data_IF_272494731549
#
_entry.id   IF_272494731549
#
_cell.length_a   1.000
_cell.length_b   1.000
_cell.length_c   1.000
_cell.angle_alpha   90.00
_cell.angle_beta   90.00
_cell.angle_gamma   90.00
#
_symmetry.space_group_name_H-M   'P 1'
#
loop_
_entity.id
_entity.type
_entity.pdbx_description
1 polymer ?
#
# COMPACT_ATOMS: atom_id res chain seq x y z
N UNK A 1 19.87 -38.93 -40.75
CA UNK A 1 18.97 -39.34 -39.65
C UNK A 1 18.91 -37.90 -38.38
N UNK A 2 18.48 -36.87 -38.58
CA UNK A 2 18.74 -36.18 -37.22
C UNK A 2 17.55 -36.63 -36.08
N UNK A 3 17.95 -36.71 -34.64
CA UNK A 3 16.60 -36.94 -34.04
C UNK A 3 16.73 -35.82 -33.39
N UNK A 4 15.75 -34.45 -33.28
CA UNK A 4 15.00 -33.32 -32.84
C UNK A 4 14.35 -33.60 -31.74
N UNK A 5 15.45 -33.33 -30.25
CA UNK A 5 14.58 -33.38 -29.36
C UNK A 5 13.77 -32.02 -29.20
N UNK A 6 12.16 -31.67 -29.26
CA UNK A 6 11.48 -30.65 -28.79
C UNK A 6 11.11 -30.57 -27.12
N UNK A 7 12.23 -29.57 -26.78
CA UNK A 7 11.18 -29.36 -25.55
C UNK A 7 10.23 -28.09 -25.58
N UNK A 8 9.18 -27.94 -24.40
CA UNK A 8 7.90 -27.71 -24.68
C UNK A 8 8.23 -26.18 -23.94
N UNK A 9 8.66 -25.47 -24.73
CA UNK A 9 8.60 -23.87 -24.34
C UNK A 9 7.29 -23.49 -23.55
N UNK A 10 7.49 -23.62 -22.60
CA UNK A 10 6.36 -22.95 -20.94
C UNK A 10 7.58 -22.36 -20.32
N UNK A 11 8.27 -20.92 -20.43
CA UNK A 11 8.70 -20.48 -19.64
C UNK A 11 8.42 -19.27 -19.07
N UNK A 12 8.04 -18.51 -18.09
CA UNK A 12 8.03 -17.38 -17.39
C UNK A 12 9.25 -17.64 -17.10
N UNK A 13 10.15 -16.56 -17.65
CA UNK A 13 11.94 -16.79 -17.19
C UNK A 13 11.60 -16.22 -15.72
N UNK A 14 12.11 -16.80 -14.83
CA UNK A 14 12.39 -16.73 -13.50
C UNK A 14 13.54 -15.75 -13.07
N UNK A 15 13.32 -14.35 -12.25
CA UNK A 15 14.21 -13.40 -12.17
C UNK A 15 15.16 -13.76 -11.12
N UNK A 16 16.69 -12.99 -11.03
CA UNK A 16 17.21 -12.89 -10.58
C UNK A 16 16.89 -12.87 -8.78
N UNK A 17 16.19 -11.72 -8.49
CA UNK A 17 15.33 -11.07 -7.53
C UNK A 17 14.62 -12.88 -6.85
N UNK A 18 13.73 -12.91 -8.21
CA UNK A 18 12.79 -14.32 -7.56
C UNK A 18 13.75 -15.18 -7.08
N UNK A 19 14.77 -15.85 -7.31
CA UNK A 19 15.27 -17.00 -7.38
C UNK A 19 16.03 -16.36 -5.76
N UNK A 20 16.23 -15.00 -5.54
CA UNK A 20 16.93 -15.32 -4.34
C UNK A 20 15.93 -14.85 -3.05
N UNK A 21 15.05 -14.54 -2.66
CA UNK A 21 13.75 -14.64 -2.67
C UNK A 21 13.22 -16.12 -2.16
N UNK A 22 12.55 -16.73 -3.10
CA UNK A 22 12.77 -18.51 -3.51
C UNK A 22 13.81 -18.91 -2.08
N UNK A 23 15.35 -18.53 -2.55
CA UNK A 23 16.42 -19.30 -1.50
C UNK A 23 16.08 -19.09 0.10
N UNK A 24 15.81 -17.61 0.52
CA UNK A 24 15.99 -17.00 1.66
C UNK A 24 14.19 -17.76 2.49
N UNK A 25 13.49 -17.88 1.70
CA UNK A 25 12.10 -18.37 2.25
C UNK A 25 11.91 -20.02 2.03
N UNK A 26 12.78 -20.81 1.28
CA UNK A 26 12.97 -21.87 1.58
C UNK A 26 12.06 -22.84 0.33
N UNK A 27 11.28 -21.66 -0.37
CA UNK A 27 10.75 -22.07 -1.34
C UNK A 27 9.87 -20.80 -1.72
N UNK A 28 9.59 -20.69 -3.32
CA UNK A 28 8.41 -19.49 -4.01
C UNK A 28 7.17 -19.71 -2.81
N UNK A 29 7.16 -18.35 -1.99
CA UNK A 29 6.11 -18.24 -0.91
C UNK A 29 5.59 -17.45 -1.94
N UNK A 30 4.17 -17.73 -1.96
CA UNK A 30 2.48 -17.20 -2.65
C UNK A 30 1.27 -17.62 -1.77
N UNK A 31 0.42 -16.38 -1.16
CA UNK A 31 -0.33 -16.17 0.06
C UNK A 31 -1.70 -17.02 -0.91
N UNK A 32 -1.69 -18.24 -0.58
CA UNK A 32 -3.11 -18.86 -1.04
C UNK A 32 -3.80 -20.14 -0.20
N UNK A 33 -5.23 -20.06 -0.87
CA UNK A 33 -5.86 -21.36 0.15
C UNK A 33 -7.49 -19.87 0.68
N UNK A 34 -7.47 -20.85 1.92
CA UNK A 34 -8.66 -20.48 2.68
C UNK A 34 -8.46 -19.21 3.56
N UNK A 35 -8.81 -18.43 4.15
CA UNK A 35 -8.86 -16.86 5.26
C UNK A 35 -7.52 -17.67 6.44
N UNK A 36 -7.82 -18.82 6.90
CA UNK A 36 -6.74 -19.11 7.40
C UNK A 36 -5.17 -20.02 7.18
N UNK A 37 -5.53 -20.42 5.99
CA UNK A 37 -4.13 -20.57 5.40
C UNK A 37 -2.94 -19.49 5.12
N UNK A 38 -4.26 -18.25 4.73
CA UNK A 38 -3.29 -17.13 4.11
C UNK A 38 -2.76 -16.46 5.48
N UNK A 39 -3.55 -16.30 6.43
CA UNK A 39 -3.39 -15.71 7.96
C UNK A 39 -1.54 -16.58 8.52
N UNK A 40 -1.80 -17.77 8.12
CA UNK A 40 -0.46 -18.70 8.83
C UNK A 40 0.50 -18.35 7.78
N UNK A 41 0.20 -18.56 6.43
CA UNK A 41 1.55 -18.29 5.40
C UNK A 41 1.93 -17.05 5.93
N UNK A 42 1.52 -15.66 6.55
CA UNK A 42 1.77 -14.62 6.55
C UNK A 42 2.37 -14.08 7.67
N UNK A 43 1.59 -15.49 8.99
CA UNK A 43 2.41 -14.84 10.07
C UNK A 43 4.15 -15.71 9.96
N UNK A 44 4.17 -16.78 9.07
CA UNK A 44 4.88 -17.19 9.17
C UNK A 44 6.06 -16.54 8.50
N UNK A 45 5.53 -15.78 7.07
CA UNK A 45 6.69 -14.65 6.68
C UNK A 45 6.78 -13.60 7.37
N UNK A 46 6.07 -13.06 8.29
CA UNK A 46 6.76 -12.10 9.65
C UNK A 46 7.64 -12.94 10.47
N UNK A 47 7.70 -13.94 10.94
CA UNK A 47 8.36 -14.49 11.65
C UNK A 47 9.64 -15.08 11.33
N UNK A 48 9.72 -14.85 9.53
CA UNK A 48 11.14 -15.19 9.07
C UNK A 48 11.43 -13.90 9.21
N UNK A 49 11.07 -12.76 8.27
CA UNK A 49 11.89 -11.87 8.23
C UNK A 49 11.94 -10.81 9.41
N UNK A 50 11.01 -10.85 10.79
CA UNK A 50 11.23 -10.24 11.60
C UNK A 50 12.75 -10.18 12.19
N UNK A 51 13.27 -11.07 12.86
CA UNK A 51 14.73 -11.03 12.81
C UNK A 51 15.62 -10.97 12.28
N UNK A 52 15.78 -10.70 11.03
CA UNK A 52 16.28 -9.98 9.59
C UNK A 52 16.40 -8.58 9.63
N UNK A 53 15.30 -7.88 10.38
CA UNK A 53 15.29 -6.43 10.01
C UNK A 53 16.10 -5.36 11.17
N UNK A 54 16.57 -4.77 11.01
CA UNK A 54 17.74 -3.88 11.74
C UNK A 54 16.55 -3.76 13.05
N UNK A 55 17.30 -3.25 14.26
CA UNK A 55 16.78 -3.01 15.06
C UNK A 55 15.70 -1.66 15.00
N UNK A 56 14.83 -1.17 15.83
CA UNK A 56 13.91 0.22 15.72
C UNK A 56 15.29 1.32 15.83
N UNK A 57 15.21 2.31 15.09
CA UNK A 57 16.19 3.45 15.70
C UNK A 57 15.89 4.39 16.80
N UNK A 58 16.24 4.84 17.38
CA UNK A 58 16.01 5.50 19.00
C UNK A 58 15.09 6.64 18.39
N UNK A 59 15.61 6.91 16.92
CA UNK A 59 15.03 8.72 16.70
C UNK A 59 13.65 8.69 16.64
N UNK A 60 13.27 7.78 16.82
CA UNK A 60 11.24 7.73 16.38
C UNK A 60 10.38 7.64 17.81
N UNK A 61 9.94 7.98 18.22
CA UNK A 61 9.07 7.22 19.83
C UNK A 61 8.14 6.83 19.14
N UNK A 62 7.74 5.53 19.79
CA UNK A 62 6.18 5.31 19.42
C UNK A 62 5.08 5.36 20.58
N UNK A 63 3.91 5.36 20.34
CA UNK A 63 2.94 5.33 21.44
C UNK A 63 1.27 4.53 20.82
N UNK A 64 1.39 4.05 21.30
CA UNK A 64 -0.34 3.23 21.11
C UNK A 64 -1.76 3.92 21.69
N UNK A 65 -2.46 3.80 20.85
CA UNK A 65 -3.96 4.40 21.34
C UNK A 65 -5.06 4.01 20.66
N UNK A 66 -6.36 4.71 21.15
CA UNK A 66 -7.42 3.98 20.68
C UNK A 66 -8.29 5.21 20.62
N UNK A 67 -9.47 4.83 19.59
CA UNK A 67 -10.06 6.05 19.44
C UNK A 67 -11.85 5.21 19.17
N UNK A 68 -12.16 5.30 20.01
CA UNK A 68 -13.81 4.30 19.69
C UNK A 68 -13.67 2.10 19.36
N UNK A 69 -12.57 1.94 20.06
CA UNK A 69 -12.85 0.50 19.42
C UNK A 69 -11.63 0.31 17.93
N UNK A 70 -11.07 1.46 17.46
CA UNK A 70 -9.70 1.77 16.94
C UNK A 70 -8.75 1.98 17.37
N UNK A 71 -7.79 0.71 17.28
CA UNK A 71 -6.45 1.18 17.83
C UNK A 71 -5.47 1.98 16.80
N UNK A 72 -4.54 2.20 17.13
CA UNK A 72 -3.48 2.89 16.07
C UNK A 72 -2.16 3.11 17.04
N UNK A 73 -1.00 3.20 16.04
CA UNK A 73 -0.10 3.53 16.77
C UNK A 73 0.46 5.23 16.11
N UNK A 74 1.23 6.32 17.35
CA UNK A 74 1.89 7.45 16.87
C UNK A 74 2.85 7.00 16.66
N UNK A 75 3.77 7.68 15.66
CA UNK A 75 5.17 7.54 15.52
C UNK A 75 5.63 9.30 15.26
N UNK A 76 6.69 9.50 16.34
CA UNK A 76 6.88 11.00 16.89
C UNK A 76 8.70 10.63 16.65
N UNK A 77 9.11 11.76 15.52
CA UNK A 77 10.54 11.93 15.15
C UNK A 77 11.04 13.31 16.50
N UNK A 78 11.67 12.50 17.56
CA UNK A 78 12.52 12.62 18.73
C UNK A 78 13.22 14.31 18.46
N UNK A 79 13.70 14.79 16.99
CA UNK A 79 14.55 16.19 17.08
C UNK A 79 13.71 16.74 15.92
N UNK A 80 12.68 16.44 14.90
CA UNK A 80 12.01 16.93 14.67
C UNK A 80 10.81 17.49 15.17
N UNK A 81 10.22 17.17 15.97
CA UNK A 81 8.89 17.47 16.73
C UNK A 81 9.53 18.89 17.76
N UNK A 82 11.06 19.13 18.27
CA UNK A 82 11.19 20.28 19.04
C UNK A 82 11.40 21.73 18.15
N UNK A 83 11.67 21.54 16.70
CA UNK A 83 11.27 22.66 15.88
C UNK A 83 10.15 23.21 15.01
N UNK A 84 8.69 22.21 15.26
CA UNK A 84 7.53 22.99 14.79
C UNK A 84 6.81 21.69 14.99
N UNK A 85 5.70 22.52 14.82
CA UNK A 85 4.29 21.01 14.06
C UNK A 85 4.62 20.80 12.58
N UNK A 86 4.61 19.43 12.84
CA UNK A 86 5.18 18.53 11.59
C UNK A 86 3.67 18.13 10.45
N UNK A 87 4.46 17.50 9.44
CA UNK A 87 3.45 16.77 8.37
C UNK A 87 2.74 15.51 9.17
N UNK A 88 1.17 15.56 9.14
CA UNK A 88 1.10 14.02 9.35
C UNK A 88 0.14 13.10 8.36
N UNK A 89 1.42 11.98 8.45
CA UNK A 89 0.59 10.83 7.47
C UNK A 89 0.00 9.61 8.23
N UNK A 90 -1.17 9.59 7.57
CA UNK A 90 -1.99 8.37 8.64
C UNK A 90 -1.77 7.21 7.31
N UNK A 91 -1.29 6.44 7.97
CA UNK A 91 -0.66 5.01 7.44
C UNK A 91 -2.14 3.58 7.54
N UNK A 92 -1.99 3.01 6.85
CA UNK A 92 -3.11 1.91 6.67
C UNK A 92 -1.80 0.95 6.34
N UNK A 93 -2.21 -0.22 6.58
CA UNK A 93 -1.25 -1.46 6.43
C UNK A 93 -1.34 -2.36 5.18
N UNK A 94 -0.35 -2.87 4.21
CA UNK A 94 -1.27 -4.04 3.76
C UNK A 94 -1.54 -5.13 3.99
N UNK A 95 -1.94 -6.17 3.29
CA UNK A 95 -2.13 -7.68 3.74
C UNK A 95 -3.86 -8.37 3.26
N UNK A 96 -4.15 -7.44 2.29
CA UNK A 96 -5.43 -7.72 1.37
C UNK A 96 -6.40 -7.47 2.30
N UNK A 97 -6.72 -6.75 3.39
CA UNK A 97 -7.76 -6.19 4.41
C UNK A 97 -7.94 -7.78 5.26
N UNK A 98 -6.66 -8.62 4.93
CA UNK A 98 -7.19 -10.02 5.57
C UNK A 98 -6.01 -10.26 7.14
N UNK A 99 -4.93 -9.67 6.55
CA UNK A 99 -3.91 -9.74 7.48
C UNK A 99 -3.66 -8.47 7.90
N UNK A 100 -2.28 -8.60 8.48
CA UNK A 100 -1.42 -7.03 8.90
C UNK A 100 -1.75 -6.83 10.55
N UNK A 101 -0.85 -6.12 10.65
CA UNK A 101 -1.36 -5.22 11.90
C UNK A 101 -0.48 -3.74 12.20
N UNK A 102 -0.47 -3.26 13.32
CA UNK A 102 0.58 -2.04 13.95
C UNK A 102 1.76 -2.40 13.68
N UNK A 103 2.31 -4.12 13.94
CA UNK A 103 3.47 -3.83 13.77
C UNK A 103 4.28 -4.42 12.48
N UNK A 104 3.24 -4.71 11.52
CA UNK A 104 3.63 -5.53 10.09
C UNK A 104 4.03 -4.51 9.21
N UNK A 105 4.12 -3.22 9.66
CA UNK A 105 4.64 -1.72 8.91
C UNK A 105 5.00 -1.18 9.86
N UNK A 106 5.59 -1.30 10.81
CA UNK A 106 6.35 -0.99 11.60
C UNK A 106 7.93 -0.22 11.29
N UNK A 107 8.24 -0.74 10.45
CA UNK A 107 9.53 -0.47 10.19
C UNK A 107 9.38 1.03 8.90
N UNK A 108 8.03 0.42 8.09
CA UNK A 108 8.29 1.40 6.96
C UNK A 108 7.41 3.20 8.05
N UNK A 109 6.69 2.93 8.65
CA UNK A 109 5.97 4.44 9.71
C UNK A 109 7.34 4.47 10.43
N UNK A 110 8.35 4.12 10.31
CA UNK A 110 9.79 4.14 11.46
C UNK A 110 10.79 5.65 10.33
N UNK A 111 10.67 4.43 9.04
CA UNK A 111 11.55 5.12 8.00
C UNK A 111 10.77 6.85 7.55
N UNK A 112 9.40 6.65 7.28
CA UNK A 112 9.00 7.31 6.69
C UNK A 112 8.98 8.75 8.18
N UNK A 113 9.04 8.40 9.16
CA UNK A 113 8.87 9.26 10.35
C UNK A 113 10.09 10.17 10.07
N UNK A 114 10.92 9.09 10.64
CA UNK A 114 12.33 9.82 10.70
C UNK A 114 13.01 10.20 9.87
N UNK A 115 12.92 10.28 8.17
CA UNK A 115 14.22 10.54 7.04
C UNK A 115 13.17 11.89 6.14
N UNK A 116 11.44 11.64 6.60
CA UNK A 116 10.67 12.46 6.07
C UNK A 116 9.97 13.12 7.72
N UNK A 117 10.77 14.28 7.75
CA UNK A 117 10.24 14.64 9.70
C UNK A 117 8.67 14.70 9.86
N UNK A 118 7.79 13.83 9.58
CA UNK A 118 6.56 13.87 9.88
C UNK A 118 5.72 12.91 10.85
N UNK A 119 4.60 13.00 11.27
CA UNK A 119 4.45 12.34 12.45
C UNK A 119 3.39 11.19 11.83
N UNK A 120 3.39 10.03 12.31
CA UNK A 120 2.66 8.98 11.35
C UNK A 120 1.79 8.22 12.25
N UNK A 121 0.33 8.10 11.95
CA UNK A 121 -0.39 7.54 12.70
C UNK A 121 -1.07 6.17 12.22
N UNK A 122 -0.26 5.19 12.32
CA UNK A 122 -0.74 3.80 11.59
C UNK A 122 -2.15 3.31 12.37
N UNK A 123 -3.03 2.62 11.71
CA UNK A 123 -4.00 2.74 11.68
C UNK A 123 -4.26 0.76 11.69
N UNK A 124 -4.99 0.46 12.98
CA UNK A 124 -5.38 -1.22 13.32
C UNK A 124 -6.43 -1.19 12.41
N UNK A 125 -6.89 -1.61 11.75
CA UNK A 125 -8.04 -1.22 11.17
C UNK A 125 -8.50 -3.15 11.04
N UNK A 126 -9.96 -3.14 11.28
CA UNK A 126 -10.81 -4.44 10.97
C UNK A 126 -10.38 -5.33 9.67
N UNK A 127 -10.57 -6.44 9.73
CA UNK A 127 -9.91 -7.60 8.85
C UNK A 127 -11.14 -8.19 8.49
N UNK A 128 -10.90 -8.86 7.36
CA UNK A 128 -12.18 -9.72 6.62
C UNK A 128 -11.29 -11.01 6.75
N UNK A 129 -12.25 -12.36 7.14
CA UNK A 129 -13.52 -12.34 6.41
C UNK A 129 -14.66 -11.29 7.87
N UNK A 130 -14.53 -11.62 9.15
CA UNK A 130 -14.85 -11.44 10.14
C UNK A 130 -15.68 -9.80 10.23
N UNK A 131 -15.07 -9.22 9.48
CA UNK A 131 -15.46 -7.65 8.93
C UNK A 131 -14.92 -7.59 7.71
N UNK A 132 -16.23 -7.74 6.78
CA UNK A 132 -15.96 -6.80 5.29
C UNK A 132 -16.54 -5.95 4.73
N UNK A 133 -15.70 -5.25 3.86
CA UNK A 133 -15.90 -4.13 3.36
C UNK A 133 -17.32 -3.55 3.54
N UNK A 134 -17.67 -2.37 3.90
CA UNK A 134 -16.69 -1.12 4.14
C UNK A 134 -16.00 -0.81 5.59
N UNK A 135 -15.89 -1.84 6.23
CA UNK A 135 -14.79 -1.61 7.78
C UNK A 135 -13.94 -1.41 7.82
N UNK A 136 -13.24 -1.95 6.87
CA UNK A 136 -11.56 -1.37 6.51
C UNK A 136 -11.57 0.65 6.68
N UNK A 137 -12.38 0.78 5.87
CA UNK A 137 -12.61 2.01 5.29
C UNK A 137 -12.99 3.00 6.16
N UNK A 138 -14.03 2.48 7.14
CA UNK A 138 -14.98 3.21 8.38
C UNK A 138 -13.66 3.49 9.12
N UNK A 139 -13.02 2.44 9.66
CA UNK A 139 -11.96 2.59 10.85
C UNK A 139 -10.89 3.04 10.70
N UNK A 140 -10.40 3.29 9.27
CA UNK A 140 -9.21 4.34 8.71
C UNK A 140 -9.79 5.64 8.70
N UNK A 141 -10.85 5.88 7.99
CA UNK A 141 -11.72 7.31 8.02
C UNK A 141 -11.78 7.93 9.64
N UNK A 142 -12.05 6.95 10.53
CA UNK A 142 -12.05 7.00 11.49
C UNK A 142 -11.06 7.97 12.58
N UNK A 143 -10.01 7.17 12.10
CA UNK A 143 -8.32 7.22 12.63
C UNK A 143 -8.06 8.71 12.11
N UNK A 144 -8.54 8.25 10.60
CA UNK A 144 -7.82 10.06 9.86
C UNK A 144 -8.81 11.43 10.56
N UNK A 145 -9.96 11.21 10.99
CA UNK A 145 -11.11 12.32 11.40
C UNK A 145 -10.24 12.71 12.85
N UNK A 146 -10.32 11.73 13.42
CA UNK A 146 -9.73 12.03 14.99
C UNK A 146 -7.99 12.44 14.78
N UNK A 147 -7.27 12.34 13.91
CA UNK A 147 -5.68 12.38 13.99
C UNK A 147 -6.22 14.03 13.27
N UNK A 148 -6.66 14.53 12.03
CA UNK A 148 -6.96 15.42 11.67
C UNK A 148 -7.54 17.00 12.84
N UNK A 149 -8.14 16.49 13.44
CA UNK A 149 -9.19 17.22 14.71
C UNK A 149 -8.21 17.46 15.98
N UNK A 150 -6.78 16.74 16.31
CA UNK A 150 -6.04 16.06 17.19
C UNK A 150 -4.94 16.70 16.75
N UNK A 151 -4.74 17.04 15.58
CA UNK A 151 -2.93 17.39 15.63
C UNK A 151 -2.20 17.93 16.14
N UNK A 152 -2.72 19.49 16.58
CA UNK A 152 -1.82 20.32 17.36
C UNK A 152 -1.67 19.23 18.82
N UNK A 153 -2.20 18.45 19.67
CA UNK A 153 -2.09 17.63 20.57
C UNK A 153 -0.54 16.76 20.76
N UNK A 154 -0.34 16.26 19.75
CA UNK A 154 0.27 15.19 19.29
C UNK A 154 1.45 16.45 18.73
N UNK A 155 1.72 17.38 18.05
CA UNK A 155 2.72 18.55 17.95
C UNK A 155 2.39 18.10 15.74
N UNK A 156 1.27 17.94 15.41
CA UNK A 156 0.87 17.59 14.01
C UNK A 156 0.43 19.18 13.27
N UNK A 157 0.98 19.79 12.55
CA UNK A 157 0.05 20.19 11.56
C UNK A 157 -1.17 19.80 10.90
N UNK A 158 -2.40 20.26 11.37
CA UNK A 158 -3.52 20.13 10.65
C UNK A 158 -3.96 20.88 9.28
N UNK A 159 -3.19 21.28 8.64
CA UNK A 159 -3.06 21.53 7.79
C UNK A 159 -1.73 21.26 6.34
N UNK A 160 -1.27 19.96 7.11
CA UNK A 160 -0.78 18.84 6.38
C UNK A 160 -0.79 17.49 6.67
N UNK A 161 -1.84 17.10 6.09
CA UNK A 161 -2.34 15.79 6.34
C UNK A 161 -1.98 15.05 4.66
N UNK A 162 -1.76 13.91 4.82
CA UNK A 162 -1.74 13.06 3.71
C UNK A 162 -1.79 11.41 4.39
N UNK A 163 -2.77 10.76 3.39
CA UNK A 163 -2.37 9.71 3.41
C UNK A 163 -1.12 8.67 2.57
N UNK A 164 -1.06 7.34 3.39
CA UNK A 164 0.07 6.58 2.90
C UNK A 164 -0.30 5.09 3.05
N UNK A 165 0.00 4.07 2.38
CA UNK A 165 -0.39 2.46 2.08
C UNK A 165 0.18 1.81 1.46
N UNK A 166 0.68 0.90 1.79
CA UNK A 166 0.82 -0.04 0.73
C UNK A 166 0.03 -1.47 0.49
N UNK A 167 -0.47 -1.91 -1.19
CA UNK A 167 -1.21 -2.67 -0.99
C UNK A 167 -2.43 -2.89 -0.65
N UNK A 168 -3.70 -3.19 -0.10
CA UNK A 168 -4.92 -3.23 0.24
C UNK A 168 -4.86 -1.81 1.33
N UNK A 169 -3.87 -1.69 2.08
CA UNK A 169 -3.41 -0.11 2.99
C UNK A 169 -3.36 0.93 2.01
N UNK A 170 -2.62 0.62 0.44
CA UNK A 170 -2.62 1.87 -0.63
C UNK A 170 -3.67 2.29 -1.60
N UNK A 171 -5.09 0.89 -0.87
CA UNK A 171 -5.90 1.09 -1.96
C UNK A 171 -6.82 2.06 -0.73
N UNK A 172 -7.01 1.65 0.77
CA UNK A 172 -7.68 2.36 1.88
C UNK A 172 -6.96 3.94 2.35
N UNK A 173 -5.89 4.22 1.62
CA UNK A 173 -5.32 5.65 1.11
C UNK A 173 -5.61 6.49 0.45
N UNK A 174 -5.99 6.01 -0.80
CA UNK A 174 -6.71 6.24 -2.05
C UNK A 174 -8.36 6.28 -1.56
N UNK A 175 -9.08 5.48 -1.28
CA UNK A 175 -10.31 5.49 -0.43
C UNK A 175 -10.76 6.49 0.29
N UNK A 176 -9.63 6.88 1.87
CA UNK A 176 -10.03 7.84 2.71
C UNK A 176 -9.87 9.05 2.02
N UNK A 177 -9.02 9.51 0.89
CA UNK A 177 -8.83 10.57 0.20
C UNK A 177 -10.35 10.70 -0.74
N UNK A 178 -11.07 9.91 -1.39
CA UNK A 178 -11.98 9.41 -2.19
C UNK A 178 -12.86 9.96 -1.45
N UNK A 179 -12.82 9.93 0.16
CA UNK A 179 -14.53 9.87 1.07
C UNK A 179 -13.93 11.39 1.32
N UNK A 180 -13.06 12.18 1.37
CA UNK A 180 -12.88 13.49 2.21
C UNK A 180 -13.12 14.22 0.76
N UNK A 181 -12.83 14.29 -0.39
CA UNK A 181 -12.59 15.08 -1.30
C UNK A 181 -14.60 15.00 -2.34
N UNK A 182 -15.26 13.84 -1.87
CA UNK A 182 -16.66 14.18 -2.42
C UNK A 182 -17.26 15.09 -1.25
N UNK A 183 -16.98 15.31 -0.14
CA UNK A 183 -17.47 16.56 0.82
C UNK A 183 -16.89 17.76 0.18
N UNK A 184 -17.23 18.76 0.15
CA UNK A 184 -16.60 19.73 -0.64
C UNK A 184 -16.10 20.72 0.51
N UNK A 185 -16.68 20.58 1.70
CA UNK A 185 -15.73 21.57 2.93
C UNK A 185 -15.08 20.31 3.55
N UNK A 186 -14.29 19.54 3.27
CA UNK A 186 -12.91 18.06 3.31
C UNK A 186 -12.53 18.07 2.75
N UNK A 187 -12.43 18.88 1.50
CA UNK A 187 -11.25 18.41 0.35
C UNK A 187 -9.71 19.07 0.85
N UNK A 188 -9.91 20.36 1.37
CA UNK A 188 -8.89 21.10 2.29
C UNK A 188 -8.05 20.05 3.21
N UNK A 189 -8.51 19.30 4.07
CA UNK A 189 -8.60 18.62 5.03
C UNK A 189 -7.44 17.46 4.68
N UNK A 190 -7.19 17.41 3.23
CA UNK A 190 -6.04 16.46 2.47
C UNK A 190 -5.68 16.84 1.49
N UNK A 191 -3.71 17.21 1.60
CA UNK A 191 -2.89 17.41 0.81
C UNK A 191 -2.18 16.51 0.11
N UNK A 192 -2.06 15.13 0.51
CA UNK A 192 -1.48 14.45 -0.59
C UNK A 192 -1.46 12.90 -0.17
N UNK A 193 -1.31 12.15 -1.15
CA UNK A 193 -1.35 10.67 -0.96
C UNK A 193 -0.41 9.86 -1.07
N UNK A 194 -0.07 8.91 -0.72
CA UNK A 194 1.46 8.09 -1.24
C UNK A 194 0.91 6.72 -1.18
N UNK A 195 0.00 6.23 -2.18
CA UNK A 195 -0.23 4.51 -2.78
C UNK A 195 0.80 3.56 -3.13
N UNK A 196 1.19 2.87 -2.54
CA UNK A 196 2.42 1.81 -3.06
C UNK A 196 1.72 0.68 -2.99
N UNK A 197 2.21 0.13 -4.30
CA UNK A 197 1.51 -1.17 -4.88
C UNK A 197 -0.12 -1.30 -5.01
N UNK A 198 -0.82 -0.02 -4.99
CA UNK A 198 -2.56 -0.03 -4.74
C UNK A 198 -3.17 -1.05 -5.33
N UNK A 199 -4.35 -1.58 -4.90
CA UNK A 199 -4.96 -2.19 -5.54
C UNK A 199 -6.20 -1.26 -5.70
N UNK A 200 -6.62 -0.47 -7.08
CA UNK A 200 -7.81 0.18 -7.41
C UNK A 200 -8.71 0.03 -8.24
N UNK A 201 -8.67 -1.25 -9.49
CA UNK A 201 -9.90 -1.18 -9.93
C UNK A 201 -10.13 -3.35 -9.78
N UNK A 202 -10.92 -4.12 -9.97
CA UNK A 202 -11.54 -5.51 -10.32
C UNK A 202 -10.90 -5.60 -11.41
N UNK A 203 -10.47 -6.95 -11.81
CA UNK A 203 -10.29 -7.21 -13.59
C UNK A 203 -11.63 -7.64 -14.00
N UNK A 204 -12.90 -7.78 -13.42
CA UNK A 204 -14.02 -8.27 -14.12
C UNK A 204 -14.73 -6.60 -14.23
N UNK A 205 -14.11 -5.56 -14.00
CA UNK A 205 -14.87 -4.60 -14.18
C UNK A 205 -13.94 -3.35 -14.26
N UNK A 206 -12.98 -3.26 -15.45
CA UNK A 206 -12.22 -2.22 -15.99
C UNK A 206 -13.03 -1.47 -17.03
N UNK A 207 -12.85 0.31 -16.58
CA UNK A 207 -13.43 0.80 -18.03
C UNK A 207 -12.83 0.73 -19.27
N UNK A 208 -13.51 0.95 -20.44
CA UNK A 208 -13.13 0.50 -21.65
C UNK A 208 -11.52 1.34 -22.00
N UNK A 209 -11.65 2.19 -21.64
CA UNK A 209 -10.21 2.75 -22.30
C UNK A 209 -9.40 2.53 -21.26
N UNK A 210 -9.70 1.93 -20.13
CA UNK A 210 -8.23 1.45 -19.36
C UNK A 210 -7.59 -0.40 -19.87
N UNK A 211 -8.73 -1.30 -20.73
CA UNK A 211 -8.75 -2.49 -21.09
C UNK A 211 -7.74 -2.92 -21.55
N UNK A 212 -7.16 -1.85 -22.95
CA UNK A 212 -5.34 -2.02 -23.27
C UNK A 212 -4.20 -2.32 -22.43
N UNK A 213 -4.43 -1.63 -21.63
CA UNK A 213 -3.23 -1.44 -20.56
C UNK A 213 -3.54 -2.40 -19.44
N UNK A 214 -4.57 -2.85 -18.88
CA UNK A 214 -4.77 -4.05 -18.18
C UNK A 214 -4.78 -4.75 -18.02
N UNK A 215 -3.49 -5.18 -18.21
CA UNK A 215 -3.11 -6.82 -18.60
C UNK A 215 -2.06 -7.50 -17.19
N UNK A 216 -1.85 -6.69 -16.02
CA UNK A 216 -1.11 -7.49 -15.24
C UNK A 216 -1.38 -8.45 -14.63
N UNK A 217 -2.71 -8.57 -14.60
CA UNK A 217 -3.69 -9.83 -14.17
C UNK A 217 -3.58 -10.89 -14.39
N UNK A 218 -3.36 -10.66 -15.94
CA UNK A 218 -2.61 -11.97 -16.88
C UNK A 218 -1.35 -12.31 -17.13
N UNK A 219 -0.57 -11.30 -17.29
CA UNK A 219 0.96 -11.53 -16.89
C UNK A 219 1.65 -12.07 -16.03
N UNK A 220 0.97 -11.58 -14.34
CA UNK A 220 1.20 -12.12 -13.51
C UNK A 220 0.28 -12.95 -12.61
N UNK A 221 -0.59 -13.62 -13.20
CA UNK A 221 -1.40 -15.01 -12.69
C UNK A 221 -1.18 -15.94 -12.15
N UNK A 222 0.25 -16.39 -12.36
CA UNK A 222 0.98 -17.57 -11.29
C UNK A 222 2.67 -17.41 -11.79
N UNK A 223 3.53 -18.12 -11.00
CA UNK A 223 4.63 -17.99 -10.86
C UNK A 223 5.35 -16.73 -10.73
N UNK A 224 4.67 -15.69 -10.05
CA UNK A 224 4.67 -14.43 -9.42
C UNK A 224 5.03 -14.77 -7.51
N UNK A 225 6.14 -13.93 -6.84
CA UNK A 225 6.09 -14.64 -5.61
C UNK A 225 5.21 -13.21 -4.78
N UNK A 226 4.62 -13.71 -3.78
CA UNK A 226 4.14 -13.16 -2.35
C UNK A 226 2.25 -13.23 -3.14
N UNK A 227 2.06 -12.24 -3.81
CA UNK A 227 1.14 -12.22 -4.61
C UNK A 227 0.60 -12.50 -6.47
N UNK A 228 -0.85 -13.46 -6.13
CA UNK A 228 -0.73 -14.06 -7.56
C UNK A 228 -2.51 -13.59 -7.37
N UNK A 229 -2.69 -14.27 -8.80
CA UNK A 229 -4.53 -14.05 -9.39
C UNK A 229 -5.15 -14.55 -8.38
N UNK A 230 -5.04 -15.81 -8.30
CA UNK A 230 -5.64 -16.26 -7.13
C UNK A 230 -5.52 -15.98 -5.58
N UNK A 231 -4.63 -15.28 -5.14
CA UNK A 231 -4.31 -14.55 -3.90
C UNK A 231 -5.19 -13.46 -4.00
N UNK A 232 -5.22 -12.35 -4.82
CA UNK A 232 -6.28 -11.54 -5.01
C UNK A 232 -7.88 -12.23 -5.18
N UNK A 233 -7.91 -13.13 -5.91
CA UNK A 233 -9.72 -13.90 -5.78
C UNK A 233 -10.38 -14.03 -4.24
N UNK A 234 -9.17 -14.32 -3.87
CA UNK A 234 -9.84 -14.65 -2.37
C UNK A 234 -9.91 -13.81 -1.40
N UNK A 235 -9.30 -12.54 -1.48
CA UNK A 235 -9.08 -11.30 -0.56
C UNK A 235 -10.13 -10.72 -1.35
N UNK A 236 -10.67 -10.67 -2.36
CA UNK A 236 -12.10 -10.00 -2.82
C UNK A 236 -12.92 -10.59 -2.57
N UNK A 237 -12.86 -11.93 -2.73
CA UNK A 237 -14.27 -12.40 -2.27
C UNK A 237 -14.33 -13.12 -0.94
N UNK A 238 -13.37 -12.55 0.14
CA UNK A 238 -13.62 -12.84 1.66
C UNK A 238 -13.95 -11.50 2.10
N UNK A 239 -13.00 -10.67 1.32
CA UNK A 239 -13.45 -8.89 1.46
C UNK A 239 -15.53 -8.51 1.47
N UNK A 240 -15.84 -9.52 0.52
CA UNK A 240 -17.23 -8.88 0.02
C UNK A 240 -16.64 -7.74 -1.25
N UNK A 241 -15.46 -7.59 -1.71
CA UNK A 241 -15.38 -6.44 -2.50
C UNK A 241 -16.52 -6.38 -3.78
N UNK A 242 -17.47 -5.28 -4.11
CA UNK A 242 -18.10 -5.65 -5.21
C UNK A 242 -17.11 -4.95 -6.32
N UNK A 243 -17.09 -5.61 -7.73
CA UNK A 243 -16.05 -4.89 -8.29
C UNK A 243 -16.76 -3.56 -9.09
N UNK A 244 -17.82 -3.23 -8.64
CA UNK A 244 -18.53 -2.20 -9.64
C UNK A 244 -18.78 -0.50 -8.15
N UNK A 245 -18.16 -1.32 -6.92
CA UNK A 245 -18.12 0.20 -5.73
C UNK A 245 -17.07 0.57 -6.42
N UNK A 246 -17.18 2.37 -6.40
CA UNK A 246 -16.21 2.69 -6.87
C UNK A 246 -15.88 3.63 -5.55
N UNK A 247 -16.39 2.84 -4.33
CA UNK A 247 -16.26 3.47 -2.62
C UNK A 247 -14.98 2.45 -2.67
N UNK A 248 -15.01 1.46 -3.05
CA UNK A 248 -14.14 -0.23 -2.94
C UNK A 248 -12.66 0.35 -4.34
N UNK A 249 -13.41 0.51 -5.44
CA UNK A 249 -11.91 0.44 -6.15
C UNK A 249 -12.20 1.62 -7.10
N UNK A 250 -11.50 2.66 -6.54
CA UNK A 250 -11.31 4.25 -6.37
C UNK A 250 -11.16 4.69 -7.89
N UNK A 251 -10.41 3.42 -9.03
CA UNK A 251 -10.24 4.38 -10.33
C UNK A 251 -11.63 4.21 -11.12
N UNK A 252 -13.01 3.87 -10.33
CA UNK A 252 -13.96 4.13 -11.08
C UNK A 252 -14.85 5.46 -10.33
N UNK A 253 -14.09 6.13 -9.37
CA UNK A 253 -14.43 7.20 -8.87
C UNK A 253 -14.23 8.91 -9.55
N UNK A 254 -14.34 8.61 -10.82
CA UNK A 254 -13.94 9.49 -11.70
C UNK A 254 -15.04 10.89 -11.46
N UNK A 255 -15.83 11.32 -11.00
CA UNK A 255 -15.95 12.56 -10.98
C UNK A 255 -15.20 12.93 -9.75
N UNK A 256 -14.56 12.41 -8.52
CA UNK A 256 -13.83 12.78 -7.87
C UNK A 256 -12.57 13.13 -7.91
N UNK A 257 -11.86 12.69 -8.76
CA UNK A 257 -10.38 12.47 -9.32
C UNK A 257 -10.36 13.81 -9.44
N UNK A 258 -10.50 14.43 -10.18
CA UNK A 258 -9.90 16.10 -10.32
C UNK A 258 -10.22 16.66 -8.65
N UNK A 259 -10.50 16.69 -7.79
CA UNK A 259 -10.26 16.77 -6.48
C UNK A 259 -9.64 16.25 -5.74
N UNK A 260 -8.77 15.08 -6.00
CA UNK A 260 -7.81 14.50 -5.58
C UNK A 260 -6.33 15.38 -5.48
N UNK A 261 -5.77 15.85 -3.87
CA UNK A 261 -4.11 16.05 -3.83
C UNK A 261 -3.25 14.94 -5.01
N UNK A 262 -2.29 16.00 -4.91
CA UNK A 262 -1.13 15.40 -5.08
C UNK A 262 -0.80 14.03 -5.33
N UNK A 263 -0.73 12.71 -5.58
CA UNK A 263 -0.39 11.77 -5.49
C UNK A 263 0.80 11.06 -5.67
N UNK A 264 1.34 10.00 -4.92
CA UNK A 264 3.25 9.49 -5.28
C UNK A 264 2.54 8.02 -4.74
N UNK A 265 2.84 7.59 -6.35
CA UNK A 265 2.52 5.84 -6.53
C UNK A 265 4.12 5.07 -6.60
N UNK A 266 3.49 3.89 -5.92
CA UNK A 266 4.75 2.59 -6.11
C UNK A 266 4.21 2.01 -6.93
N UNK A 267 4.59 0.97 -8.28
CA UNK A 267 4.38 -0.27 -8.52
C UNK A 267 5.42 -0.95 -8.88
N UNK A 268 5.32 -2.52 -9.01
CA UNK A 268 6.36 -3.67 -9.21
C UNK A 268 6.25 -4.23 -10.88
N UNK A 269 6.86 -4.62 -11.35
CA UNK A 269 6.39 -5.14 -12.58
C UNK A 269 6.26 -6.97 -12.53
N UNK A 270 6.72 -7.82 -11.73
CA UNK A 270 5.98 -8.61 -11.21
C UNK A 270 4.90 -8.62 -9.96
N UNK A 271 4.08 -8.04 -10.12
CA UNK A 271 2.43 -7.82 -9.81
C UNK A 271 1.20 -7.90 -10.03
N UNK A 272 0.58 -8.14 -9.64
CA UNK A 272 -0.90 -8.56 -10.24
C UNK A 272 -1.67 -7.03 -10.04
N UNK A 273 -0.82 -6.25 -9.19
CA UNK A 273 -1.82 -4.80 -9.50
C UNK A 273 -0.57 -4.59 -10.01
N UNK A 274 0.30 -4.21 -10.80
CA UNK A 274 1.02 -3.55 -11.17
C UNK A 274 0.35 -2.18 -12.07
N UNK A 275 -0.69 -2.46 -13.08
CA UNK A 275 -1.37 -1.48 -13.58
C UNK A 275 -2.72 -1.25 -12.61
N UNK A 276 -3.02 -1.37 -11.73
CA UNK A 276 -4.37 -0.77 -10.85
C UNK A 276 -3.06 0.77 -10.77
N UNK A 277 -2.14 0.49 -10.07
CA UNK A 277 -1.34 1.92 -10.13
C UNK A 277 -1.18 2.66 -10.94
N UNK A 278 -0.76 2.04 -12.54
CA UNK A 278 -0.56 2.77 -13.63
C UNK A 278 -1.78 3.51 -14.22
N UNK A 279 -3.10 2.88 -14.06
CA UNK A 279 -4.60 3.12 -14.25
C UNK A 279 -5.22 4.27 -13.36
N UNK A 280 -4.79 4.44 -12.15
CA UNK A 280 -5.13 5.37 -11.52
C UNK A 280 -4.26 6.69 -11.49
N UNK A 281 -2.82 6.55 -12.13
CA UNK A 281 -2.22 7.50 -12.37
C UNK A 281 -2.59 8.07 -13.50
N UNK A 282 -2.84 7.17 -13.99
CA UNK A 282 -3.38 8.20 -15.99
C UNK A 282 -4.62 8.84 -15.76
N UNK A 283 -5.53 7.97 -15.16
CA UNK A 283 -6.93 8.84 -14.68
C UNK A 283 -6.81 10.37 -13.82
N UNK A 284 -5.61 10.26 -12.99
CA UNK A 284 -5.30 11.51 -12.10
C UNK A 284 -4.98 12.50 -12.58
N UNK A 285 -3.34 11.98 -13.89
CA UNK A 285 -3.31 13.12 -14.68
C UNK A 285 -4.42 13.68 -15.87
N UNK A 286 -4.88 12.68 -16.26
CA UNK A 286 -5.97 13.24 -17.35
C UNK A 286 -6.86 14.55 -16.29
N UNK A 287 -7.06 13.91 -15.20
CA UNK A 287 -7.97 14.84 -14.14
C UNK A 287 -7.41 16.25 -13.87
N UNK A 288 -6.07 16.47 -14.28
CA UNK A 288 -5.09 17.66 -13.75
C UNK A 288 -4.43 17.78 -12.45
N UNK A 289 -4.68 16.38 -12.05
CA UNK A 289 -3.98 16.39 -10.26
C UNK A 289 -2.76 15.92 -10.82
N UNK A 290 -1.55 16.38 -10.13
CA UNK A 290 0.07 16.21 -9.84
C UNK A 290 0.09 14.96 -9.68
N UNK A 291 1.11 14.13 -10.48
CA UNK A 291 1.44 12.74 -9.94
C UNK A 291 2.88 12.84 -9.55
N UNK A 292 2.99 11.54 -9.20
CA UNK A 292 4.87 11.01 -9.28
C UNK A 292 4.79 9.71 -9.26
N UNK A 293 5.64 8.79 -9.93
CA UNK A 293 5.22 7.44 -10.20
C UNK A 293 6.65 7.43 -10.25
N UNK A 294 7.06 5.92 -9.26
CA UNK A 294 8.44 5.06 -9.17
C UNK A 294 7.91 3.48 -9.24
N UNK A 295 8.68 2.91 -10.64
CA UNK A 295 8.74 1.73 -11.33
C UNK A 295 9.18 0.65 -11.11
N UNK A 296 9.21 -0.35 -10.11
CA UNK A 296 10.28 -1.48 -10.38
C UNK A 296 10.19 -2.57 -11.18
N UNK A 297 11.14 -2.30 -11.71
CA UNK A 297 11.17 -3.59 -13.39
C UNK A 297 12.02 -4.72 -12.36
N UNK A 298 11.14 -5.59 -13.02
CA UNK A 298 11.71 -7.57 -12.30
C UNK A 298 11.49 -7.83 -10.71
N UNK A 299 10.85 -6.81 -9.93
CA UNK A 299 10.19 -7.18 -8.68
C UNK A 299 9.34 -7.37 -8.38
N UNK A 300 9.20 -8.28 -7.13
CA UNK A 300 7.48 -8.49 -7.07
C UNK A 300 6.66 -7.59 -6.15
N UNK A 301 5.33 -7.69 -5.60
CA UNK A 301 4.82 -7.06 -5.00
C UNK A 301 5.12 -6.99 -3.54
N UNK A 302 5.56 -5.99 -2.91
CA UNK A 302 6.02 -5.45 -1.41
C UNK A 302 7.30 -6.00 -1.63
N UNK A 303 8.31 -5.96 -2.14
CA UNK A 303 9.26 -6.83 -2.32
C UNK A 303 10.64 -5.77 -1.45
N UNK A 304 10.29 -4.83 -1.27
CA UNK A 304 11.42 -4.44 -0.20
C UNK A 304 11.31 -4.60 1.68
N UNK A 305 9.97 -5.17 2.07
CA UNK A 305 10.40 -6.34 2.61
C UNK A 305 11.42 -7.27 3.15
N UNK A 306 12.04 -7.16 2.03
CA UNK A 306 13.19 -8.95 2.22
C UNK A 306 14.41 -7.68 1.95
N UNK A 307 15.40 -8.09 3.17
CA UNK A 307 16.51 -7.39 3.20
C UNK A 307 17.29 -8.17 2.33
N UNK A 308 17.28 -9.13 2.05
CA UNK A 308 18.35 -9.81 0.56
C UNK A 308 18.04 -9.08 -1.22
N UNK A 309 17.05 -8.60 -1.07
CA UNK A 309 17.24 -7.74 -2.27
C UNK A 309 17.29 -6.41 -2.11
N UNK A 310 19.02 -6.33 -2.65
CA UNK A 310 19.11 -4.98 -2.87
C UNK A 310 18.51 -3.67 -2.93
N UNK A 311 17.58 -3.56 -4.27
CA UNK A 311 16.57 -2.93 -4.40
C UNK A 311 15.71 -2.21 -3.16
N UNK A 312 15.78 -2.81 -2.35
CA UNK A 312 15.38 -2.23 -0.57
C UNK A 312 15.61 -1.04 -0.13
N UNK A 313 17.09 -0.66 -0.69
CA UNK A 313 17.35 0.73 -0.72
C UNK A 313 16.79 1.91 -1.12
N UNK A 314 16.80 1.00 -2.65
CA UNK A 314 16.58 2.14 -3.60
C UNK A 314 14.89 2.50 -3.32
N UNK A 315 14.31 1.84 -3.24
CA UNK A 315 12.60 1.62 -2.86
C UNK A 315 12.79 2.80 -1.38
N UNK A 316 13.57 2.64 -0.17
CA UNK A 316 13.41 4.00 0.71
C UNK A 316 13.62 4.84 0.63
N UNK A 317 14.49 5.55 -0.35
CA UNK A 317 15.27 6.60 -1.14
C UNK A 317 14.21 7.21 -1.67
N UNK A 318 13.61 6.60 -2.64
CA UNK A 318 12.75 6.64 -3.48
C UNK A 318 11.04 7.23 -2.57
N UNK A 319 10.99 6.48 -1.76
CA UNK A 319 10.00 6.70 -0.89
C UNK A 319 9.88 7.93 -0.31
N UNK A 320 11.19 8.41 0.52
CA UNK A 320 11.48 9.57 1.28
C UNK A 320 11.62 10.75 -0.07
N UNK A 321 12.17 10.21 -1.18
CA UNK A 321 12.00 11.76 -2.18
C UNK A 321 10.53 11.96 -2.57
N UNK A 322 9.57 10.55 -2.26
CA UNK A 322 8.25 10.87 -3.06
C UNK A 322 7.03 11.71 -1.94
N UNK A 323 7.74 11.03 -0.43
CA UNK A 323 6.42 11.65 0.58
C UNK A 323 7.25 13.37 0.80
N UNK A 324 8.47 13.55 0.48
CA UNK A 324 9.18 14.71 0.71
C UNK A 324 8.33 15.65 -0.82
N UNK A 325 8.33 15.18 -1.87
CA UNK A 325 7.65 16.29 -2.88
C UNK A 325 6.15 15.94 -2.59
N UNK A 326 5.05 14.84 -2.10
CA UNK A 326 3.53 15.50 -1.17
C UNK A 326 3.96 16.24 -0.49
N UNK A 327 5.15 17.21 0.57
CA UNK A 327 4.94 17.22 1.37
C UNK A 327 5.00 18.71 0.71
N UNK A 328 5.91 18.80 -0.09
CA UNK A 328 6.18 20.49 -0.67
C UNK A 328 5.21 20.64 -1.58
N UNK A 329 4.39 19.81 -1.74
CA UNK A 329 2.75 20.51 -2.70
C UNK A 329 2.05 20.98 -1.72
N UNK A 330 2.07 21.02 -0.13
CA UNK A 330 1.40 21.30 0.85
C UNK A 330 1.15 22.77 1.20
#
# INVERSE_FOLDING_TARGET
MAQGGSFPRTGASTTYHDIQLEKDLGGRMVLHGTPEDIRGQYDQLVAVLLPQLPPPSDAVESKDGEVDGVKYRLYTPKEASKQGALPVGVLTHGGGWMTGDLNSDDLLCRVVAEHVPSIIVSVDYRLSPEHKVPAQLEDSLKIYRWAHQNASSFGGDPNKFYTIGDSAGGALALQVANQLVKEPSQRDAIKGIAALVPCTLHWDHVPAEYQAMYTSYEDNKENVPIIDKGSMKTFYEHAGADPEDADTFVALATENHKNFPPTYFVSCEKDPLRDDALVMEEALKKAGVPTKHDHYKGLPHIFWIFPAIPEGQQFVENLIAGVKWLISQM
#
